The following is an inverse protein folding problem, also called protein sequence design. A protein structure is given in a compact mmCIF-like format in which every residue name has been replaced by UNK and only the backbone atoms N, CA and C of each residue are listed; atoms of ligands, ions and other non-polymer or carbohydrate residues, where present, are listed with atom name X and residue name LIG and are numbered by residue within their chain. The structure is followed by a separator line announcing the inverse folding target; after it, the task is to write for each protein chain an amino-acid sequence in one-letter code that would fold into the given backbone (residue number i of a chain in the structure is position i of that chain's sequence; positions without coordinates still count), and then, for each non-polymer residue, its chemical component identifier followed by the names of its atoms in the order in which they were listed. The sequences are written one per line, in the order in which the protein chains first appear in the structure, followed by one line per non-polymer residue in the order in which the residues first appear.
data_IF_702735059290
#
_entry.id   IF_702735059290
#
_cell.length_a   1.000
_cell.length_b   1.000
_cell.length_c   1.000
_cell.angle_alpha   90.00
_cell.angle_beta   90.00
_cell.angle_gamma   90.00
#
_symmetry.space_group_name_H-M   'P 1'
#
loop_
_entity.id
_entity.type
_entity.pdbx_description
1 polymer ?
#
# COMPACT_ATOMS: atom_id res chain seq x y z
N UNK A 1 3.26 16.27 -3.93
CA UNK A 1 4.04 14.88 -3.48
C UNK A 1 3.29 13.55 -3.96
N UNK A 2 3.51 13.09 -5.09
CA UNK A 2 2.48 12.29 -6.00
C UNK A 2 2.69 10.57 -4.97
N UNK A 3 1.79 10.45 -4.51
CA UNK A 3 2.13 8.85 -3.45
C UNK A 3 1.44 8.08 -5.14
N UNK A 4 2.19 6.87 -5.08
CA UNK A 4 1.97 6.05 -6.53
C UNK A 4 0.31 5.23 -5.55
N UNK A 5 -0.71 4.82 -6.31
CA UNK A 5 -1.65 4.01 -5.59
C UNK A 5 -2.02 3.10 -6.73
N UNK A 6 -2.69 2.14 -6.02
CA UNK A 6 -2.63 0.53 -7.04
C UNK A 6 -4.01 0.84 -6.65
N UNK A 7 -4.88 0.21 -7.99
CA UNK A 7 -6.08 -0.28 -8.02
C UNK A 7 -6.42 -1.25 -8.53
N UNK A 8 -6.75 -2.53 -7.84
CA UNK A 8 -7.51 -3.76 -8.30
C UNK A 8 -8.53 -4.10 -8.94
N UNK A 9 -8.78 -3.88 -10.29
CA UNK A 9 -10.15 -4.31 -10.51
C UNK A 9 -10.18 -6.27 -11.14
N UNK A 10 -10.73 -7.08 -10.76
CA UNK A 10 -10.43 -8.21 -10.66
C UNK A 10 -9.36 -9.07 -11.10
N UNK A 11 -8.54 -9.56 -11.97
CA UNK A 11 -7.13 -9.80 -12.24
C UNK A 11 -6.14 -8.98 -12.92
N UNK A 12 -6.55 -7.51 -12.74
CA UNK A 12 -5.85 -6.33 -13.10
C UNK A 12 -5.37 -5.75 -12.07
N UNK A 13 -4.15 -5.22 -12.12
CA UNK A 13 -3.02 -4.32 -11.01
C UNK A 13 -2.89 -3.31 -11.37
N UNK A 14 -3.47 -2.33 -11.51
CA UNK A 14 -3.32 -0.90 -12.25
C UNK A 14 -2.15 0.03 -11.36
N UNK A 15 -0.92 0.45 -11.40
CA UNK A 15 -0.17 1.67 -10.73
C UNK A 15 -0.12 2.40 -11.52
N UNK A 16 -0.75 3.61 -10.23
CA UNK A 16 -1.21 4.98 -10.98
C UNK A 16 -1.22 5.82 -9.86
N UNK A 17 -0.17 7.23 -10.45
CA UNK A 17 0.03 8.44 -9.49
C UNK A 17 -1.02 9.47 -10.59
N UNK A 18 -1.77 8.98 -11.26
CA UNK A 18 -2.80 9.78 -11.58
C UNK A 18 -4.25 9.85 -11.20
N UNK A 19 -4.52 11.88 -10.86
CA UNK A 19 -5.81 11.54 -10.17
C UNK A 19 -7.47 10.86 -10.88
N UNK A 20 -7.67 11.04 -12.28
CA UNK A 20 -8.99 10.81 -12.85
C UNK A 20 -8.65 9.31 -13.65
N UNK A 21 -7.46 8.67 -13.18
CA UNK A 21 -7.09 7.26 -13.65
C UNK A 21 -8.08 6.39 -11.94
N UNK A 22 -7.27 7.03 -10.98
CA UNK A 22 -8.07 6.96 -9.20
C UNK A 22 -9.55 6.82 -9.42
N UNK A 23 -9.98 7.94 -10.16
CA UNK A 23 -11.57 8.20 -9.87
C UNK A 23 -12.20 7.49 -10.63
N UNK A 24 -11.48 6.83 -11.86
CA UNK A 24 -12.60 5.61 -12.64
C UNK A 24 -12.30 4.06 -12.17
N UNK A 25 -11.08 4.14 -11.77
CA UNK A 25 -10.79 2.94 -10.72
C UNK A 25 -11.68 3.12 -9.28
N UNK A 26 -12.30 4.05 -9.13
CA UNK A 26 -12.98 3.93 -7.92
C UNK A 26 -14.54 4.21 -8.34
N UNK A 27 -15.07 4.60 -9.41
CA UNK A 27 -16.42 4.17 -10.08
C UNK A 27 -16.43 2.83 -10.61
N UNK A 28 -15.66 2.21 -11.04
CA UNK A 28 -15.54 0.27 -11.52
C UNK A 28 -15.64 -0.35 -10.25
N UNK A 29 -15.45 -0.13 -9.11
CA UNK A 29 -15.52 -0.17 -7.88
C UNK A 29 -14.38 -0.96 -7.71
N UNK A 30 -13.44 -0.55 -7.60
CA UNK A 30 -12.17 -0.94 -7.12
C UNK A 30 -11.66 -0.52 -5.93
N UNK A 31 -10.99 -1.31 -5.02
CA UNK A 31 -10.25 -0.76 -4.28
C UNK A 31 -8.78 0.13 -4.51
N UNK A 32 -8.93 1.24 -4.23
CA UNK A 32 -7.78 1.70 -4.47
C UNK A 32 -6.96 1.91 -3.09
N UNK A 33 -5.60 1.24 -3.27
CA UNK A 33 -4.51 1.33 -1.95
C UNK A 33 -3.65 1.77 -2.42
N UNK A 34 -2.90 2.61 -1.13
CA UNK A 34 -2.15 3.68 -1.58
C UNK A 34 -0.37 2.77 -1.23
N UNK A 35 0.83 3.26 -1.70
CA UNK A 35 2.15 2.38 -1.02
C UNK A 35 1.90 1.40 0.12
N UNK A 36 1.68 1.95 0.84
CA UNK A 36 2.04 0.91 2.25
C UNK A 36 0.85 -0.54 2.67
N UNK A 37 0.02 0.02 1.37
CA UNK A 37 -0.99 -1.52 1.51
C UNK A 37 -0.07 -2.47 0.34
N UNK A 38 0.60 -2.21 -0.42
CA UNK A 38 1.38 -3.05 -1.64
C UNK A 38 2.30 -3.41 -0.39
N UNK A 39 2.68 -2.92 0.37
CA UNK A 39 4.01 -3.51 0.94
C UNK A 39 3.28 -4.62 2.00
N UNK A 40 2.27 -4.43 2.46
CA UNK A 40 1.06 -5.06 3.36
C UNK A 40 0.80 -6.64 2.44
N UNK A 41 0.05 -6.21 1.27
CA UNK A 41 -0.31 -7.25 0.68
C UNK A 41 1.08 -7.91 0.08
N UNK A 42 2.32 -7.61 -0.30
CA UNK A 42 3.54 -8.37 -0.63
C UNK A 42 3.67 -9.13 0.83
N UNK A 43 3.97 -9.02 1.87
CA UNK A 43 4.12 -10.02 2.89
C UNK A 43 3.24 -10.62 3.02
N UNK A 44 1.33 -10.04 3.51
CA UNK A 44 0.37 -11.60 3.49
C UNK A 44 0.45 -12.41 2.20
N UNK A 45 1.34 -12.29 0.94
CA UNK A 45 1.44 -13.06 0.17
C UNK A 45 2.43 -13.65 -0.22
N UNK A 46 3.80 -14.08 1.20
CA UNK A 46 5.00 -13.96 1.45
C UNK A 46 5.66 -14.03 0.11
N UNK A 47 5.55 -12.25 -0.29
CA UNK A 47 6.63 -11.83 -1.34
C UNK A 47 7.51 -11.68 -0.47
N UNK A 48 7.05 -10.94 0.74
CA UNK A 48 8.37 -10.42 1.02
C UNK A 48 8.20 -10.78 2.92
N UNK A 49 9.08 -10.92 3.87
CA UNK A 49 9.25 -11.73 5.19
C UNK A 49 8.57 -10.18 5.85
N UNK A 50 7.99 -10.88 7.17
CA UNK A 50 7.46 -9.54 7.74
C UNK A 50 8.77 -8.40 8.49
N UNK A 51 10.00 -8.68 8.33
CA UNK A 51 11.34 -8.10 8.90
C UNK A 51 11.11 -7.34 7.74
N UNK A 52 11.65 -8.04 6.12
CA UNK A 52 11.68 -6.93 5.06
C UNK A 52 10.45 -5.91 4.80
N UNK A 53 9.49 -6.10 5.44
CA UNK A 53 8.15 -5.41 4.94
C UNK A 53 8.25 -3.88 6.04
N UNK A 54 8.67 -4.62 7.29
CA UNK A 54 9.18 -3.29 8.40
C UNK A 54 9.53 -2.49 8.31
N UNK A 55 11.31 -2.80 7.71
CA UNK A 55 12.23 -2.43 7.57
C UNK A 55 11.83 -1.24 6.13
N UNK A 56 11.09 -1.80 5.23
CA UNK A 56 10.38 -0.87 4.15
C UNK A 56 9.45 0.00 4.78
N UNK A 57 8.88 -0.41 5.67
CA UNK A 57 7.78 0.80 6.27
C UNK A 57 9.18 1.90 7.30
N UNK A 58 9.94 1.62 7.84
CA UNK A 58 10.47 2.48 8.16
C UNK A 58 11.27 3.51 7.10
N UNK A 59 12.05 2.97 6.16
CA UNK A 59 12.68 3.96 5.09
C UNK A 59 12.03 4.36 4.27
N UNK A 60 10.29 4.05 4.35
CA UNK A 60 9.15 5.18 3.65
C UNK A 60 9.18 6.02 4.75
N UNK A 61 9.09 6.08 6.03
CA UNK A 61 9.04 7.28 7.00
C UNK A 61 10.04 8.18 7.34
N UNK A 62 11.17 7.32 7.09
CA UNK A 62 12.24 8.49 6.83
C UNK A 62 12.41 9.08 5.70
N UNK A 63 11.43 8.94 4.62
CA UNK A 63 12.07 9.34 3.58
C UNK A 63 10.66 10.49 2.88
N UNK A 64 10.15 10.69 4.24
CA UNK A 64 9.18 12.34 4.54
C UNK A 64 7.86 11.75 4.09
N UNK A 65 7.49 10.39 4.27
CA UNK A 65 6.12 10.20 3.79
C UNK A 65 5.27 10.40 4.57
N UNK A 66 4.06 11.23 4.35
CA UNK A 66 2.90 11.94 5.50
C UNK A 66 2.07 10.62 5.40
N UNK A 67 2.13 9.83 7.00
CA UNK A 67 1.24 8.89 8.01
C UNK A 67 1.28 9.24 8.87
N UNK A 68 -0.19 9.03 9.35
CA UNK A 68 -0.57 9.19 10.85
C UNK A 68 0.24 7.58 11.65
N UNK A 69 0.26 7.77 12.54
CA UNK A 69 0.95 6.72 13.46
C UNK A 69 0.03 5.37 13.41
N UNK A 70 -1.18 5.89 13.51
CA UNK A 70 -2.62 4.80 14.03
C UNK A 70 -2.20 4.21 12.18
N UNK A 71 -1.99 4.59 11.64
CA UNK A 71 -1.62 3.68 9.81
C UNK A 71 -0.82 2.93 9.97
N UNK A 72 0.53 3.63 10.59
CA UNK A 72 1.83 3.15 10.97
C UNK A 72 1.82 1.51 11.55
N UNK A 73 0.92 1.75 12.45
CA UNK A 73 0.66 0.74 13.60
C UNK A 73 -0.10 -0.04 13.25
N UNK A 74 -1.62 -0.02 12.39
CA UNK A 74 -2.58 -0.68 11.70
C UNK A 74 -1.59 -1.68 10.51
N UNK A 75 -0.45 -1.10 9.88
CA UNK A 75 0.10 -1.67 8.77
C UNK A 75 1.15 -2.79 10.05
N UNK A 76 1.91 -2.65 10.99
CA UNK A 76 2.73 -3.50 11.79
C UNK A 76 1.65 -4.67 12.15
N UNK A 77 0.40 -4.34 12.39
CA UNK A 77 -0.15 -5.58 13.29
C UNK A 77 -0.94 -6.25 11.99
N UNK A 78 -1.01 -6.16 11.06
CA UNK A 78 -1.47 -6.48 9.50
C UNK A 78 -0.25 -7.73 8.90
N UNK A 79 1.40 -6.84 9.29
CA UNK A 79 1.67 -8.24 9.01
C UNK A 79 2.60 -9.28 9.69
N UNK A 80 2.59 -9.03 11.28
CA UNK A 80 2.71 -9.77 12.27
C UNK A 80 1.15 -11.09 12.03
N UNK A 81 0.25 -10.99 11.50
CA UNK A 81 -0.45 -12.57 11.34
C UNK A 81 -0.34 -13.34 10.82
N UNK A 82 0.67 -13.08 10.12
CA UNK A 82 1.13 -13.95 8.70
C UNK A 82 1.92 -15.22 9.54
#
# INVERSE_FOLDING_TARGET
MKTLKFCRISNVVIATDDRRLRTICKVLGAQVTGTLGIIVDAVQRGFLSGEEGKELLKKLDASGFRMTVALYEKALALMKKV
#
